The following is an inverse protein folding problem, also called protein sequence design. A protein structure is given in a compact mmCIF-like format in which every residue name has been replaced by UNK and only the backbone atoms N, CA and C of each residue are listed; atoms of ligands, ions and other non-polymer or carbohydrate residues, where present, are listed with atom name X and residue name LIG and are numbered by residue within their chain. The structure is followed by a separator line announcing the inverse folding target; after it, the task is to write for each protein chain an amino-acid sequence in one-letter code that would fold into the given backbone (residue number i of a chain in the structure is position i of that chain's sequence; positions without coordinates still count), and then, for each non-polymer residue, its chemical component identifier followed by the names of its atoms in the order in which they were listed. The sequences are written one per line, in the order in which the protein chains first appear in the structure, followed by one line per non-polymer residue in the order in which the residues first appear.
data_IF_816253852368
#
_entry.id   IF_816253852368
#
_cell.length_a   1.000
_cell.length_b   1.000
_cell.length_c   1.000
_cell.angle_alpha   90.00
_cell.angle_beta   90.00
_cell.angle_gamma   90.00
#
_symmetry.space_group_name_H-M   'P 1'
#
loop_
_entity.id
_entity.type
_entity.pdbx_description
1 polymer ?
#
# COMPACT_ATOMS: atom_id res chain seq x y z
N UNK A 1 32.99 -4.31 41.88
CA UNK A 1 31.45 -3.41 41.82
C UNK A 1 30.74 -3.37 40.21
N UNK A 2 32.11 -2.96 39.59
CA UNK A 2 32.05 -2.82 37.94
C UNK A 2 31.72 -4.49 37.59
N UNK A 3 32.10 -5.43 37.29
CA UNK A 3 31.46 -6.63 36.43
C UNK A 3 30.03 -7.35 36.61
N UNK A 4 29.55 -7.14 37.59
CA UNK A 4 28.20 -7.29 38.21
C UNK A 4 27.52 -6.04 37.33
N UNK A 5 27.67 -4.85 37.19
CA UNK A 5 27.20 -3.45 36.77
C UNK A 5 27.44 -4.02 35.19
N UNK A 6 28.42 -4.20 34.30
CA UNK A 6 28.53 -4.96 33.18
C UNK A 6 27.87 -6.18 32.67
N UNK A 7 27.55 -6.67 33.57
CA UNK A 7 26.48 -8.31 33.79
C UNK A 7 25.19 -7.97 33.44
N UNK A 8 24.90 -6.89 34.19
CA UNK A 8 23.16 -6.40 34.59
C UNK A 8 23.26 -5.31 33.55
N UNK A 9 23.53 -4.66 33.00
CA UNK A 9 24.04 -3.91 31.68
C UNK A 9 23.69 -4.58 30.34
N UNK A 10 24.60 -5.86 29.74
CA UNK A 10 24.52 -6.26 29.11
C UNK A 10 22.81 -7.77 28.86
N UNK A 11 23.10 -8.25 30.31
CA UNK A 11 21.66 -8.39 30.24
C UNK A 11 20.23 -7.86 29.98
N UNK A 12 20.20 -6.21 30.28
CA UNK A 12 19.56 -5.28 29.85
C UNK A 12 19.46 -5.13 28.38
N UNK A 13 20.44 -5.21 27.77
CA UNK A 13 20.60 -4.93 26.20
C UNK A 13 20.30 -6.47 25.84
N UNK A 14 20.41 -7.21 26.23
CA UNK A 14 19.67 -8.26 25.55
C UNK A 14 18.32 -8.65 25.60
N UNK A 15 17.45 -8.19 26.92
CA UNK A 15 16.38 -8.41 26.62
C UNK A 15 15.74 -7.27 25.90
N UNK A 16 16.39 -6.18 26.14
CA UNK A 16 16.01 -4.78 25.05
C UNK A 16 15.89 -5.37 23.49
N UNK A 17 16.37 -6.36 22.80
CA UNK A 17 16.82 -6.58 21.94
C UNK A 17 15.99 -7.14 21.89
N UNK A 18 15.94 -8.09 22.64
CA UNK A 18 14.92 -9.64 22.38
C UNK A 18 13.21 -9.14 22.26
N UNK A 19 12.88 -7.64 23.14
CA UNK A 19 11.45 -7.34 22.83
C UNK A 19 11.01 -6.43 21.56
N UNK A 20 11.99 -5.70 21.52
CA UNK A 20 12.38 -4.75 20.22
C UNK A 20 11.98 -5.95 19.16
N UNK A 21 12.98 -6.74 18.78
CA UNK A 21 12.47 -8.08 17.95
C UNK A 21 11.33 -8.65 17.41
N UNK A 22 10.68 -9.02 19.47
CA UNK A 22 9.45 -9.72 19.07
C UNK A 22 8.46 -8.55 18.55
N UNK A 23 8.39 -7.46 18.63
CA UNK A 23 7.36 -6.09 18.34
C UNK A 23 7.87 -6.18 16.94
N UNK A 24 8.92 -6.21 16.33
CA UNK A 24 9.59 -5.85 14.73
C UNK A 24 8.68 -7.06 14.11
N UNK A 25 8.59 -8.33 14.85
CA UNK A 25 8.14 -9.51 13.95
C UNK A 25 7.11 -9.89 14.39
N UNK A 26 6.30 -9.42 15.55
CA UNK A 26 4.60 -9.89 15.52
C UNK A 26 3.72 -8.14 15.28
N UNK A 27 4.09 -7.40 15.49
CA UNK A 27 3.58 -6.37 14.95
C UNK A 27 4.00 -5.57 13.28
N UNK A 28 2.86 -6.39 12.46
CA UNK A 28 2.94 -6.21 11.13
C UNK A 28 1.98 -4.56 10.77
N UNK A 29 3.05 -3.69 10.38
CA UNK A 29 2.24 -2.49 10.12
C UNK A 29 1.16 -2.49 9.26
N UNK A 30 0.37 -1.87 9.59
CA UNK A 30 -1.30 -1.94 9.14
C UNK A 30 -1.48 -0.72 8.02
N UNK A 31 -1.30 -0.32 6.93
CA UNK A 31 -1.29 1.00 6.05
C UNK A 31 -2.87 1.58 6.23
N UNK A 32 -3.54 0.72 6.85
CA UNK A 32 -4.98 1.63 7.04
C UNK A 32 -4.92 2.30 8.64
N UNK A 33 -4.14 1.69 9.07
CA UNK A 33 -4.50 2.78 10.56
C UNK A 33 -3.26 3.56 10.19
N UNK A 34 -2.42 3.87 9.85
CA UNK A 34 -1.46 5.33 9.04
C UNK A 34 -2.29 6.18 9.53
N UNK A 35 -2.28 7.69 9.63
CA UNK A 35 -2.49 8.54 9.86
C UNK A 35 -2.86 9.17 8.40
N UNK A 36 -4.15 10.21 7.89
CA UNK A 36 -4.49 10.09 6.34
C UNK A 36 -3.02 10.57 5.28
N UNK A 37 -2.55 11.18 6.14
CA UNK A 37 -1.38 12.26 5.62
C UNK A 37 -0.23 11.14 5.01
N UNK A 38 0.39 10.40 5.89
CA UNK A 38 1.18 9.61 5.83
C UNK A 38 0.87 8.48 4.79
N UNK A 39 -0.13 7.86 5.18
CA UNK A 39 -0.97 6.44 4.16
C UNK A 39 -1.14 7.43 2.33
N UNK A 40 -1.12 8.77 2.04
CA UNK A 40 -1.25 9.27 1.13
C UNK A 40 0.24 9.38 0.33
N UNK A 41 1.19 9.79 1.34
CA UNK A 41 2.32 9.76 0.87
C UNK A 41 3.36 8.58 0.88
N UNK A 42 2.37 7.36 1.48
CA UNK A 42 2.67 5.95 1.38
C UNK A 42 2.58 5.17 0.36
N UNK A 43 0.94 5.12 -0.24
CA UNK A 43 0.58 5.35 -1.63
C UNK A 43 1.14 5.57 -2.85
N UNK A 44 1.02 7.24 -2.60
CA UNK A 44 2.30 7.91 -3.73
C UNK A 44 3.58 6.97 -3.74
N UNK A 45 4.33 6.94 -2.55
CA UNK A 45 5.90 6.51 -3.43
C UNK A 45 5.62 5.17 -3.60
N UNK A 46 4.88 4.43 -3.69
CA UNK A 46 4.89 2.62 -3.93
C UNK A 46 4.85 2.88 -5.42
N UNK A 47 3.10 3.58 -5.99
CA UNK A 47 2.93 3.92 -6.89
C UNK A 47 4.04 4.34 -8.07
N UNK A 48 4.50 5.44 -7.61
CA UNK A 48 5.56 6.28 -8.25
C UNK A 48 6.41 5.27 -8.67
N UNK A 49 6.65 4.58 -7.80
CA UNK A 49 8.26 3.48 -8.25
C UNK A 49 7.59 2.04 -9.19
N UNK A 50 6.06 1.78 -9.82
CA UNK A 50 6.06 0.93 -10.45
C UNK A 50 6.36 1.17 -12.18
N UNK A 51 6.79 -0.09 -12.52
CA UNK A 51 6.94 0.25 -14.24
C UNK A 51 5.56 -0.43 -14.56
N UNK A 52 5.77 -0.06 -15.72
CA UNK A 52 4.25 -0.94 -16.87
C UNK A 52 5.10 -2.21 -16.78
N UNK A 53 6.36 -2.51 -16.78
CA UNK A 53 6.99 -3.73 -17.18
C UNK A 53 7.11 -4.37 -16.27
N UNK A 54 6.62 -4.21 -14.67
CA UNK A 54 6.74 -5.15 -14.10
C UNK A 54 5.82 -5.68 -13.27
N UNK A 55 5.60 -7.29 -12.94
CA UNK A 55 4.91 -8.35 -12.77
C UNK A 55 4.33 -7.89 -11.99
N UNK A 56 3.57 -6.57 -11.26
CA UNK A 56 2.78 -5.89 -10.45
C UNK A 56 1.56 -6.83 -10.11
N UNK A 57 1.08 -7.49 -9.19
CA UNK A 57 -0.56 -8.02 -9.26
C UNK A 57 -1.26 -7.49 -8.51
N UNK A 58 -2.78 -7.58 -8.50
CA UNK A 58 -3.52 -7.13 -7.64
C UNK A 58 -3.26 -7.41 -5.86
N UNK A 59 -3.22 -8.35 -6.38
CA UNK A 59 -3.10 -9.21 -4.48
C UNK A 59 -1.71 -8.59 -4.21
N UNK A 60 -0.48 -8.45 -5.02
CA UNK A 60 0.50 -8.01 -4.28
C UNK A 60 0.59 -6.63 -3.94
N UNK A 61 -0.29 -5.60 -4.56
CA UNK A 61 -0.52 -4.20 -4.18
C UNK A 61 -1.45 -4.33 -2.91
N UNK A 62 -2.43 -5.06 -2.87
CA UNK A 62 -3.64 -5.30 -1.70
C UNK A 62 -2.79 -5.86 -0.37
N UNK A 63 -1.60 -6.49 -0.63
CA UNK A 63 -0.88 -6.66 0.49
C UNK A 63 0.16 -5.93 0.79
N UNK A 64 0.51 -4.94 -0.01
CA UNK A 64 1.50 -3.76 0.37
C UNK A 64 0.87 -2.71 1.27
N UNK A 65 -0.24 -1.91 0.08
CA UNK A 65 -0.89 -0.85 0.44
C UNK A 65 -2.31 -0.79 1.17
N UNK A 66 -2.62 -2.24 1.47
CA UNK A 66 -3.87 -2.56 2.13
C UNK A 66 -4.83 -2.51 1.15
N UNK A 67 -6.35 -2.29 1.87
CA UNK A 67 -7.37 -1.82 0.69
C UNK A 67 -7.38 -1.01 0.44
N UNK A 68 -7.69 -0.64 -0.60
CA UNK A 68 -8.24 0.75 -1.85
C UNK A 68 -9.64 1.48 -1.08
N UNK A 69 -9.17 2.54 -1.49
CA UNK A 69 -10.51 3.92 -1.03
C UNK A 69 -11.35 3.35 -2.31
N UNK A 70 -11.10 2.98 -3.81
CA UNK A 70 -12.70 2.91 -4.55
C UNK A 70 -12.02 1.47 -5.14
N UNK A 71 -13.09 1.05 -5.55
CA UNK A 71 -12.63 -0.50 -6.31
C UNK A 71 -13.47 -0.75 -7.50
N UNK A 72 -13.64 -0.90 -8.44
CA UNK A 72 -14.27 -0.99 -9.79
C UNK A 72 -13.81 -2.52 -10.86
N UNK A 73 -15.01 -3.53 -11.04
CA UNK A 73 -14.59 -4.37 -12.25
C UNK A 73 -15.48 -4.66 -12.46
N UNK A 74 -15.25 -4.97 -13.74
CA UNK A 74 -15.95 -5.64 -15.03
C UNK A 74 -15.23 -6.75 -15.45
N UNK A 75 -15.85 -7.60 -16.07
CA UNK A 75 -15.63 -9.10 -17.09
C UNK A 75 -16.25 -8.32 -18.85
N UNK A 76 -15.31 -8.82 -19.36
CA UNK A 76 -15.89 -8.71 -20.65
C UNK A 76 -15.16 -9.59 -21.35
N UNK A 77 -16.24 -10.83 -21.83
CA UNK A 77 -15.82 -12.35 -22.13
C UNK A 77 -15.17 -13.01 -21.02
N UNK A 78 -13.79 -13.58 -21.20
CA UNK A 78 -12.81 -14.00 -20.66
C UNK A 78 -12.24 -13.47 -19.93
N UNK A 79 -11.89 -12.22 -19.88
CA UNK A 79 -11.20 -11.38 -19.34
C UNK A 79 -11.58 -10.39 -18.09
N UNK A 80 -10.82 -10.36 -17.22
CA UNK A 80 -11.61 -9.74 -16.11
C UNK A 80 -10.62 -8.41 -16.20
N UNK A 81 -11.57 -7.33 -15.69
CA UNK A 81 -11.04 -5.91 -15.53
C UNK A 81 -10.91 -5.68 -14.40
N UNK A 82 -9.93 -4.90 -13.66
CA UNK A 82 -10.10 -4.50 -12.03
C UNK A 82 -9.35 -3.24 -12.08
N UNK A 83 -10.20 -1.61 -11.79
CA UNK A 83 -9.48 -0.71 -11.17
C UNK A 83 -9.39 -0.77 -10.09
N UNK A 84 -8.19 -0.32 -9.14
CA UNK A 84 -8.33 0.04 -7.69
C UNK A 84 -7.92 1.50 -7.33
N UNK A 85 -8.32 2.05 -6.53
CA UNK A 85 -7.92 3.46 -6.34
C UNK A 85 -7.13 4.09 -5.10
N UNK A 86 -6.52 4.78 -5.06
CA UNK A 86 -5.30 4.81 -3.82
C UNK A 86 -5.56 6.07 -3.26
N UNK A 87 -5.59 7.07 -2.39
CA UNK A 87 -5.60 8.49 -2.32
C UNK A 87 -4.33 8.67 -2.16
N UNK A 88 -3.64 9.80 -3.00
CA UNK A 88 -2.51 9.95 -3.46
C UNK A 88 -1.97 11.74 -3.30
N UNK A 89 -2.94 12.32 -3.22
CA UNK A 89 -3.40 13.78 -2.96
C UNK A 89 -4.20 14.38 -2.58
N UNK A 90 -4.40 15.23 -1.54
CA UNK A 90 -5.16 16.05 -1.08
C UNK A 90 -5.90 17.14 -1.98
N UNK A 91 -7.09 17.10 -2.36
CA UNK A 91 -7.83 18.10 -2.88
C UNK A 91 -8.63 18.91 -1.76
N UNK A 92 -9.42 18.07 -1.40
CA UNK A 92 -10.90 18.92 -0.54
C UNK A 92 -10.59 18.09 0.94
N UNK A 93 -10.76 19.02 2.52
CA UNK A 93 -11.09 18.62 3.10
C UNK A 93 -12.55 18.43 3.75
N UNK A 94 -12.93 17.97 3.16
CA UNK A 94 -14.72 17.73 3.33
C UNK A 94 -14.83 16.12 3.68
N UNK A 95 -13.78 15.29 4.16
CA UNK A 95 -14.08 13.81 4.78
C UNK A 95 -14.01 12.70 3.65
N UNK A 96 -14.79 13.32 2.42
CA UNK A 96 -15.07 12.62 1.19
C UNK A 96 -13.79 12.03 0.55
N UNK A 97 -13.48 10.93 0.13
CA UNK A 97 -12.60 10.52 -0.93
C UNK A 97 -12.78 10.56 -2.17
N UNK A 98 -12.53 11.21 -3.17
CA UNK A 98 -12.91 11.10 -4.67
C UNK A 98 -11.67 10.73 -5.35
N UNK A 99 -12.24 10.67 -6.91
CA UNK A 99 -11.48 9.75 -7.65
C UNK A 99 -10.25 10.77 -8.30
N UNK A 100 -10.47 12.17 -8.10
CA UNK A 100 -9.42 13.25 -8.29
C UNK A 100 -8.51 13.17 -7.54
N UNK A 101 -8.95 12.70 -6.12
CA UNK A 101 -7.56 12.88 -4.85
C UNK A 101 -6.64 11.00 -5.17
N UNK A 102 -7.16 10.19 -6.01
CA UNK A 102 -6.44 9.32 -6.27
C UNK A 102 -5.79 8.97 -7.51
N UNK A 103 -5.14 8.05 -7.62
CA UNK A 103 -4.68 7.28 -8.28
C UNK A 103 -4.83 6.08 -8.52
N UNK A 104 -5.59 6.00 -9.92
CA UNK A 104 -5.94 4.43 -10.19
C UNK A 104 -5.18 3.46 -10.83
N UNK A 105 -5.13 2.15 -10.43
CA UNK A 105 -4.81 1.11 -10.85
C UNK A 105 -5.00 0.10 -11.50
N UNK A 106 -4.66 0.09 -12.93
CA UNK A 106 -5.75 -0.89 -13.50
C UNK A 106 -4.90 -2.27 -13.69
N UNK A 107 -6.03 -3.32 -13.74
CA UNK A 107 -5.41 -4.82 -13.94
C UNK A 107 -6.16 -5.58 -14.97
N UNK A 108 -5.88 -6.37 -15.63
CA UNK A 108 -6.44 -7.44 -16.64
C UNK A 108 -5.86 -8.60 -15.72
N UNK A 109 -6.67 -9.56 -15.69
CA UNK A 109 -6.41 -10.66 -14.80
C UNK A 109 -5.75 -11.03 -13.79
N UNK A 110 -5.85 -9.80 -12.85
CA UNK A 110 -5.17 -9.86 -11.59
C UNK A 110 -3.86 -9.12 -12.31
N UNK A 111 -3.48 -9.09 -13.49
CA UNK A 111 -1.71 -8.02 -13.92
C UNK A 111 -2.10 -6.96 -13.73
N UNK A 112 -0.96 -6.12 -13.55
CA UNK A 112 -0.97 -4.45 -13.60
C UNK A 112 -0.66 -4.10 -14.99
N UNK A 113 -1.48 -3.40 -15.84
CA UNK A 113 -1.24 -3.23 -17.05
C UNK A 113 -0.71 -1.81 -17.43
N UNK A 114 -1.41 -0.43 -16.49
CA UNK A 114 -1.86 0.39 -16.52
C UNK A 114 -1.98 1.51 -14.99
N UNK A 115 -1.22 2.42 -15.10
CA UNK A 115 -1.32 3.39 -13.67
C UNK A 115 -1.71 5.21 -14.35
N UNK A 116 -1.74 5.48 -13.05
CA UNK A 116 -2.42 7.16 -13.52
C UNK A 116 -3.34 7.34 -13.85
N UNK A 117 -3.38 8.90 -14.29
CA UNK A 117 -4.81 9.27 -15.05
C UNK A 117 -5.74 8.90 -16.22
N UNK A 118 -4.63 8.00 -17.02
CA UNK A 118 -5.26 7.27 -17.91
C UNK A 118 -5.90 6.02 -17.55
N UNK A 119 -5.37 5.86 -16.67
CA UNK A 119 -5.71 3.81 -16.27
C UNK A 119 -7.67 4.11 -16.17
N UNK A 120 -8.30 5.35 -15.56
CA UNK A 120 -9.75 5.06 -15.35
C UNK A 120 -10.26 5.20 -16.45
N UNK A 121 -9.67 6.05 -17.83
CA UNK A 121 -10.34 6.04 -19.54
C UNK A 121 -10.36 4.77 -19.54
N UNK A 122 -9.17 4.01 -20.14
CA UNK A 122 -8.84 2.69 -19.93
C UNK A 122 -9.68 1.77 -19.57
N UNK A 123 -9.76 1.96 -18.67
CA UNK A 123 -10.89 1.08 -17.78
C UNK A 123 -12.50 1.03 -18.43
N UNK A 124 -12.85 2.56 -18.62
CA UNK A 124 -14.07 2.88 -19.39
C UNK A 124 -14.08 2.21 -20.74
N UNK A 125 -13.65 2.37 -21.22
CA UNK A 125 -13.60 2.09 -22.83
C UNK A 125 -14.25 0.33 -22.98
N UNK A 126 -14.82 -0.27 -23.90
CA UNK A 126 -15.60 -1.16 -24.23
C UNK A 126 -14.29 -2.27 -24.76
N UNK A 127 -13.88 -3.45 -24.53
CA UNK A 127 -12.66 -4.36 -25.00
C UNK A 127 -13.13 -4.86 -26.27
#
# INVERSE_FOLDING_TARGET
MFKKFFRYLILGLGLYALIATLVIVFYKDDPQAMIWQDREAYNKRYIEKLKIEDTATLNSVLEYLGSPDLTFAKRDEDQVWQIVFYRTQHKTSDGITTIDECTGLLFKNGQLILWGPSAYDQYLKPG
#
